data_IF_329447314159
#
_entry.id   IF_329447314159
#
_cell.length_a   1.000
_cell.length_b   1.000
_cell.length_c   1.000
_cell.angle_alpha   90.00
_cell.angle_beta   90.00
_cell.angle_gamma   90.00
#
_symmetry.space_group_name_H-M   'P 1'
#
loop_
_entity.id
_entity.type
_entity.pdbx_description
1 polymer ?
#
# COMPACT_ATOMS: atom_id res chain seq x y z
N UNK A 1 34.55 27.75 14.65
CA UNK A 1 33.50 25.92 14.68
C UNK A 1 32.15 26.64 14.30
N UNK A 2 31.50 26.42 13.33
CA UNK A 2 30.42 25.84 13.06
C UNK A 2 29.69 24.93 13.56
N UNK A 3 28.32 24.40 14.61
CA UNK A 3 27.89 23.53 14.60
C UNK A 3 26.97 22.74 13.81
N UNK A 4 27.09 22.16 12.85
CA UNK A 4 26.49 21.22 11.54
C UNK A 4 24.73 20.81 12.33
N UNK A 5 23.70 21.59 11.56
CA UNK A 5 22.41 21.43 11.64
C UNK A 5 22.17 19.90 11.53
N UNK A 6 21.77 19.47 13.05
CA UNK A 6 20.97 18.38 12.57
C UNK A 6 19.30 18.47 12.11
N UNK A 7 19.57 17.61 10.35
CA UNK A 7 18.28 17.63 10.08
C UNK A 7 17.21 17.13 10.91
N UNK A 8 16.49 17.73 11.08
CA UNK A 8 15.16 17.24 12.38
C UNK A 8 14.70 15.62 11.48
N UNK A 9 14.11 14.05 12.02
CA UNK A 9 13.59 13.50 10.95
C UNK A 9 12.73 14.47 10.18
N UNK A 10 12.36 13.94 9.26
CA UNK A 10 11.04 14.07 8.80
C UNK A 10 9.94 13.61 9.61
N UNK A 11 8.56 14.02 10.07
CA UNK A 11 7.65 12.92 10.57
C UNK A 11 6.97 12.75 9.45
N UNK A 12 6.69 11.11 9.03
CA UNK A 12 6.05 10.87 7.56
C UNK A 12 4.83 11.75 7.68
N UNK A 13 4.11 12.38 6.69
CA UNK A 13 3.22 12.89 6.50
C UNK A 13 2.24 11.88 6.41
N UNK A 14 1.34 12.19 7.76
CA UNK A 14 -0.21 11.12 8.14
C UNK A 14 -1.07 11.32 7.10
N UNK A 15 -1.52 11.06 6.81
CA UNK A 15 -2.84 10.75 5.76
C UNK A 15 -3.56 10.94 6.40
N UNK A 16 -4.57 12.13 6.36
CA UNK A 16 -6.24 11.93 6.30
C UNK A 16 -6.54 10.53 6.47
N UNK A 17 -7.92 10.53 7.32
CA UNK A 17 -8.86 9.19 7.19
C UNK A 17 -9.51 9.45 5.59
N UNK A 18 -9.92 10.74 5.22
CA UNK A 18 -10.68 10.34 3.43
C UNK A 18 -9.64 10.14 2.72
N UNK A 19 -8.20 11.01 2.84
CA UNK A 19 -7.00 10.35 1.92
C UNK A 19 -7.05 8.94 1.85
N UNK A 20 -7.16 8.42 2.43
CA UNK A 20 -6.65 6.89 2.86
C UNK A 20 -8.28 6.63 2.11
N UNK A 21 -9.06 6.50 2.80
CA UNK A 21 -10.72 6.23 2.14
C UNK A 21 -10.60 6.59 -0.12
N UNK A 22 -10.04 7.76 -0.04
CA UNK A 22 -9.80 8.33 -1.34
C UNK A 22 -9.17 7.35 -2.37
N UNK A 23 -7.80 6.21 -1.40
CA UNK A 23 -6.60 5.52 -2.51
C UNK A 23 -7.25 4.77 -2.48
N UNK A 24 -8.12 3.77 -1.29
CA UNK A 24 -8.95 1.99 -1.26
C UNK A 24 -9.67 2.57 -2.55
N UNK A 25 -10.70 3.59 -3.02
CA UNK A 25 -11.58 3.83 -4.00
C UNK A 25 -10.78 3.69 -5.66
N UNK A 26 -9.92 4.66 -5.20
CA UNK A 26 -9.18 5.07 -6.69
C UNK A 26 -8.88 3.29 -7.21
N UNK A 27 -8.14 3.12 -6.28
CA UNK A 27 -7.63 1.28 -6.34
C UNK A 27 -8.52 0.37 -6.73
N UNK A 28 -9.32 0.57 -6.28
CA UNK A 28 -10.79 -0.30 -5.96
C UNK A 28 -11.59 0.02 -7.61
N UNK A 29 -11.69 1.30 -7.62
CA UNK A 29 -12.37 1.43 -9.31
C UNK A 29 -11.29 1.06 -10.23
N UNK A 30 -9.79 1.14 -10.28
CA UNK A 30 -9.18 0.78 -11.25
C UNK A 30 -9.29 -1.02 -11.53
N UNK A 31 -8.95 -1.83 -10.44
CA UNK A 31 -8.44 -3.50 -9.94
C UNK A 31 -9.88 -3.76 -9.58
N UNK A 32 -10.18 -4.95 -10.10
CA UNK A 32 -11.03 -5.52 -9.77
C UNK A 32 -10.23 -6.69 -8.59
N UNK A 33 -11.05 -7.36 -8.01
CA UNK A 33 -10.65 -8.50 -7.45
C UNK A 33 -10.32 -9.65 -7.82
N UNK A 34 -9.12 -10.21 -7.33
CA UNK A 34 -8.45 -11.36 -8.46
C UNK A 34 -7.39 -10.83 -8.99
N UNK A 35 -7.34 -9.23 -8.98
CA UNK A 35 -6.24 -8.84 -9.84
C UNK A 35 -4.57 -9.12 -9.34
N UNK A 36 -3.99 -9.09 -10.06
CA UNK A 36 -2.57 -9.60 -10.24
C UNK A 36 -1.67 -8.77 -9.49
N UNK A 37 -0.42 -8.88 -8.89
CA UNK A 37 0.22 -7.41 -7.81
C UNK A 37 1.23 -8.28 -7.55
N UNK A 38 1.94 -7.30 -7.41
CA UNK A 38 3.58 -7.47 -6.37
C UNK A 38 3.34 -7.14 -5.18
N UNK A 39 3.43 -7.82 -4.33
CA UNK A 39 3.62 -7.20 -2.51
C UNK A 39 5.24 -7.23 -2.27
N UNK A 40 5.64 -6.04 -1.58
CA UNK A 40 6.79 -6.15 -1.21
C UNK A 40 6.23 -6.38 0.34
N UNK A 41 6.91 -7.87 1.12
CA UNK A 41 7.03 -8.08 2.55
C UNK A 41 8.10 -7.45 3.08
N UNK A 42 7.89 -7.78 4.28
CA UNK A 42 8.69 -7.21 5.49
C UNK A 42 10.02 -7.64 5.48
N UNK A 43 10.41 -8.60 4.61
CA UNK A 43 11.90 -9.24 4.46
C UNK A 43 12.32 -8.42 3.64
N UNK A 44 11.45 -7.61 3.09
CA UNK A 44 12.08 -6.98 1.42
C UNK A 44 11.74 -7.67 0.23
N UNK A 45 11.58 -9.06 0.11
CA UNK A 45 11.34 -9.85 -0.77
C UNK A 45 10.17 -9.34 -1.60
N UNK A 46 9.60 -9.03 -3.23
CA UNK A 46 8.75 -9.37 -3.30
C UNK A 46 8.19 -10.84 -3.46
N UNK A 47 6.75 -10.92 -3.77
CA UNK A 47 5.75 -11.75 -3.84
C UNK A 47 4.90 -11.54 -4.78
N UNK A 48 4.68 -12.14 -6.11
CA UNK A 48 3.43 -11.86 -6.94
C UNK A 48 2.45 -12.53 -6.25
N UNK A 49 1.15 -12.47 -6.48
CA UNK A 49 0.04 -13.26 -5.88
C UNK A 49 -1.30 -12.07 -6.24
N UNK A 50 -2.39 -12.77 -6.35
CA UNK A 50 -3.83 -11.62 -6.43
C UNK A 50 -4.37 -11.08 -5.20
N UNK A 51 -5.17 -10.21 -5.60
CA UNK A 51 -6.28 -9.72 -4.24
C UNK A 51 -7.19 -10.13 -4.36
N UNK A 52 -7.45 -10.59 -3.06
CA UNK A 52 -8.51 -11.49 -2.24
C UNK A 52 -9.47 -10.94 -2.08
N UNK A 53 -10.02 -9.66 -1.81
CA UNK A 53 -10.61 -8.58 -1.42
C UNK A 53 -10.21 -6.96 -2.13
N UNK A 54 -11.40 -6.30 -1.83
CA UNK A 54 -11.22 -4.79 -2.12
C UNK A 54 -10.36 -4.08 -0.38
N UNK A 55 -9.47 -3.19 -1.46
CA UNK A 55 -8.68 -2.23 -1.00
C UNK A 55 -9.85 -1.48 0.46
N UNK A 56 -9.19 -1.01 1.56
CA UNK A 56 -10.11 -0.99 3.02
C UNK A 56 -9.40 0.19 3.45
N UNK A 57 -9.83 1.12 4.47
CA UNK A 57 -9.14 1.84 5.40
C UNK A 57 -9.49 0.83 6.96
N UNK A 58 -8.18 0.57 7.34
CA UNK A 58 -8.05 -0.07 8.86
C UNK A 58 -8.18 0.42 9.66
N UNK A 59 -9.66 0.92 10.86
CA UNK A 59 -9.08 1.56 12.10
C UNK A 59 -9.09 2.88 11.59
N UNK A 60 -9.44 3.68 10.72
CA UNK A 60 -9.63 4.91 9.99
C UNK A 60 -8.13 5.23 10.18
N UNK A 61 -6.63 4.90 9.79
CA UNK A 61 -5.41 4.95 9.97
C UNK A 61 -4.33 4.14 9.19
N UNK A 62 -5.27 3.14 8.09
CA UNK A 62 -4.19 2.59 7.30
C UNK A 62 -4.92 2.16 6.06
N UNK A 63 -4.48 2.76 4.76
CA UNK A 63 -5.27 1.72 3.46
C UNK A 63 -4.26 0.59 3.41
N UNK A 64 -5.65 -0.60 3.14
CA UNK A 64 -4.67 -2.22 3.63
C UNK A 64 -5.56 -3.06 2.20
N UNK A 65 -5.22 -4.25 1.87
CA UNK A 65 -5.64 -5.17 1.06
C UNK A 65 -5.57 -6.35 1.30
N UNK A 66 -6.08 -7.30 1.20
CA UNK A 66 -5.94 -8.43 1.51
C UNK A 66 -5.54 -9.32 0.34
N UNK A 67 -4.90 -10.54 0.70
CA UNK A 67 -3.52 -10.93 -0.69
C UNK A 67 -4.11 -12.36 -0.65
N UNK A 68 -4.18 -13.14 -1.85
CA UNK A 68 -3.95 -14.87 -1.66
C UNK A 68 -3.04 -15.07 -0.65
N UNK A 69 -3.13 -16.58 -0.19
CA UNK A 69 -1.54 -16.80 0.43
C UNK A 69 -0.84 -15.98 1.34
N UNK A 70 -1.37 -14.80 1.95
CA UNK A 70 -0.83 -14.13 3.17
C UNK A 70 -2.09 -14.21 4.07
N UNK A 71 -1.42 -14.22 5.44
CA UNK A 71 -2.47 -14.32 6.02
C UNK A 71 -2.35 -13.29 7.18
N UNK A 72 -3.23 -12.30 6.92
CA UNK A 72 -4.08 -10.69 7.40
C UNK A 72 -3.73 -10.02 6.09
N UNK A 73 -3.45 -9.11 6.41
CA UNK A 73 -3.25 -7.70 5.86
C UNK A 73 -1.98 -6.94 5.28
N UNK A 74 -1.64 -6.77 4.28
CA UNK A 74 -0.63 -5.62 3.61
C UNK A 74 -1.11 -3.98 3.22
N UNK A 75 -0.07 -3.32 3.64
CA UNK A 75 -0.63 -1.87 3.68
C UNK A 75 -0.33 -1.61 1.93
N UNK A 76 -1.22 -0.82 1.32
CA UNK A 76 -1.64 -0.73 0.03
C UNK A 76 -0.55 -0.25 -0.50
N UNK A 77 0.06 0.51 0.15
CA UNK A 77 1.17 1.43 -0.46
C UNK A 77 2.54 -0.01 -1.00
N UNK A 78 2.70 -0.83 0.07
CA UNK A 78 3.43 -1.92 -0.34
C UNK A 78 2.97 -2.99 -1.68
N UNK A 79 1.49 -2.65 -2.02
CA UNK A 79 1.34 -3.50 -3.14
C UNK A 79 1.40 -2.73 -4.58
N UNK A 80 1.86 -3.21 -5.42
CA UNK A 80 2.17 -2.76 -6.98
C UNK A 80 0.81 -3.25 -7.49
N UNK A 81 0.21 -3.21 -8.49
CA UNK A 81 -0.40 -3.98 -9.33
C UNK A 81 0.04 -4.37 -11.02
N UNK A 82 -0.18 -5.30 -10.86
CA UNK A 82 0.82 -5.71 -12.56
C UNK A 82 0.04 -5.88 -13.37
N UNK A 83 -0.39 -5.07 -14.38
CA UNK A 83 -1.10 -4.66 -15.69
C UNK A 83 0.02 -4.95 -17.06
N UNK A 84 -0.71 -5.45 -17.74
CA UNK A 84 0.01 -6.21 -18.82
C UNK A 84 1.03 -5.20 -20.42
N UNK A 85 -0.22 -3.98 -19.75
CA UNK A 85 0.89 -2.61 -20.30
C UNK A 85 1.66 -2.24 -19.70
N UNK A 86 2.74 -2.46 -19.06
CA UNK A 86 3.96 -2.17 -19.20
C UNK A 86 4.78 -1.90 -20.96
N UNK A 87 4.28 -0.82 -21.66
CA UNK A 87 5.02 -1.14 -23.14
C UNK A 87 5.51 0.72 -23.14
#
# INVERSE_FOLDING_TARGET
MIARGARRPQRPIQLSPALLQQQCDDFNARFPVGQKVTVRRDDGEGLITNTRSRADVLSGHSAVIWLDGISGCYLLDRVTPLTENAA
#
